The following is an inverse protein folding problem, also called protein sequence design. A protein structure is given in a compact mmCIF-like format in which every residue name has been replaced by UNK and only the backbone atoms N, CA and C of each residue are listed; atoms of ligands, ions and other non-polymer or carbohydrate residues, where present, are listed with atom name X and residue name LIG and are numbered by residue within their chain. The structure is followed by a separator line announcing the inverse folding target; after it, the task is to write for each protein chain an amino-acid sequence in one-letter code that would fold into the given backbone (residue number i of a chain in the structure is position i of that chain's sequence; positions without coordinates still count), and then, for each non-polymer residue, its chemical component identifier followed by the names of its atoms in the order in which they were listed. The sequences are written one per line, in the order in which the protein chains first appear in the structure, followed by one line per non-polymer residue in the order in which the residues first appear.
data_IF_121832787041
#
_entry.id   IF_121832787041
#
_cell.length_a   1.000
_cell.length_b   1.000
_cell.length_c   1.000
_cell.angle_alpha   90.00
_cell.angle_beta   90.00
_cell.angle_gamma   90.00
#
_symmetry.space_group_name_H-M   'P 1'
#
loop_
_entity.id
_entity.type
_entity.pdbx_description
1 polymer ?
#
# COMPACT_ATOMS: atom_id res chain seq x y z
N UNK A 1 52.03 -14.08 12.32
CA UNK A 1 52.54 -13.47 11.68
C UNK A 1 51.56 -12.72 11.15
N UNK A 2 51.86 -11.11 10.86
CA UNK A 2 51.43 -10.23 10.04
C UNK A 2 50.90 -10.29 8.98
N UNK A 3 49.64 -8.89 8.70
CA UNK A 3 49.82 -7.70 9.21
C UNK A 3 48.16 -7.63 8.04
N UNK A 4 47.48 -6.67 8.61
CA UNK A 4 46.94 -5.09 8.20
C UNK A 4 46.49 -5.25 6.92
N UNK A 5 44.51 -4.94 6.35
CA UNK A 5 44.53 -3.70 6.69
C UNK A 5 43.09 -3.48 6.39
N UNK A 6 42.56 -2.38 7.12
CA UNK A 6 41.35 -1.68 7.37
C UNK A 6 41.65 -0.58 6.38
N UNK A 7 40.45 -0.29 5.21
CA UNK A 7 40.27 0.73 4.73
C UNK A 7 38.40 1.27 5.36
N UNK A 8 38.80 2.49 5.66
CA UNK A 8 37.17 3.23 5.46
C UNK A 8 37.31 4.26 4.89
N UNK A 9 36.05 4.19 4.63
CA UNK A 9 35.66 5.44 3.60
C UNK A 9 35.01 6.63 4.06
N UNK A 10 35.65 7.31 4.82
CA UNK A 10 34.71 8.54 5.07
C UNK A 10 34.39 9.35 4.31
N UNK A 11 33.30 9.76 3.65
CA UNK A 11 33.11 11.17 2.84
C UNK A 11 32.02 12.02 3.48
N UNK A 12 32.22 12.83 3.85
CA UNK A 12 31.70 14.36 4.58
C UNK A 12 31.17 15.15 3.25
N UNK A 13 29.79 15.80 3.37
CA UNK A 13 29.56 16.69 2.38
C UNK A 13 29.46 17.69 3.44
N UNK A 14 29.91 18.63 3.37
CA UNK A 14 29.60 19.90 3.86
C UNK A 14 28.39 20.77 3.87
N UNK A 15 27.64 21.32 4.64
CA UNK A 15 26.36 22.17 4.18
C UNK A 15 26.75 23.52 4.11
N UNK A 16 26.15 23.98 2.62
CA UNK A 16 25.91 25.66 2.38
C UNK A 16 24.55 26.01 3.13
N UNK A 17 24.98 27.01 3.92
CA UNK A 17 24.10 28.13 4.58
C UNK A 17 24.34 28.87 2.96
N UNK A 18 23.05 29.13 2.62
CA UNK A 18 23.03 30.68 1.61
C UNK A 18 21.79 31.86 2.61
N UNK A 19 22.86 32.36 3.91
CA UNK A 19 22.29 33.72 3.71
C UNK A 19 22.59 34.70 2.87
N UNK A 20 21.16 35.24 2.44
CA UNK A 20 21.39 36.58 1.71
C UNK A 20 20.36 37.59 2.71
N UNK A 21 21.84 38.65 2.96
CA UNK A 21 21.29 39.89 3.69
C UNK A 21 21.10 40.89 2.62
N UNK A 22 20.65 41.32 2.68
CA UNK A 22 19.88 42.25 1.94
C UNK A 22 19.82 43.51 2.92
N UNK A 23 20.78 44.81 2.74
CA UNK A 23 21.12 46.08 3.37
C UNK A 23 19.94 47.07 3.10
N UNK A 24 19.15 47.91 3.98
CA UNK A 24 18.28 48.75 4.16
C UNK A 24 19.11 49.55 4.07
N UNK A 25 19.55 50.83 2.84
CA UNK A 25 19.98 51.48 2.66
C UNK A 25 19.38 53.06 1.53
N UNK A 26 18.47 53.78 2.22
CA UNK A 26 18.95 55.08 1.95
C UNK A 26 17.95 55.60 0.74
N UNK A 27 17.19 55.79 0.22
CA UNK A 27 16.97 56.33 -0.92
C UNK A 27 16.08 57.64 -0.84
N UNK A 28 16.34 58.87 -0.74
CA UNK A 28 16.62 59.77 -0.25
C UNK A 28 15.21 61.15 -0.75
N UNK A 29 14.50 61.16 0.78
CA UNK A 29 13.03 62.89 0.16
C UNK A 29 14.07 63.75 -0.58
N UNK A 30 12.86 63.82 -1.93
CA UNK A 30 13.23 65.41 -2.38
C UNK A 30 12.86 65.05 -3.79
N UNK A 31 11.73 65.21 -4.27
CA UNK A 31 11.26 66.27 -5.17
C UNK A 31 9.47 66.09 -5.29
N UNK A 32 9.14 67.13 -4.97
CA UNK A 32 7.51 67.61 -5.20
C UNK A 32 7.25 67.97 -6.64
N UNK A 33 6.01 67.09 -7.12
CA UNK A 33 5.91 67.57 -8.33
C UNK A 33 4.30 67.14 -8.24
N UNK A 34 3.24 68.22 -7.40
CA UNK A 34 1.95 68.07 -7.85
C UNK A 34 1.47 68.22 -9.30
N UNK A 35 0.99 66.90 -9.50
CA UNK A 35 0.43 66.71 -10.82
C UNK A 35 -1.15 65.43 -10.42
N UNK A 36 -2.30 66.39 -10.73
CA UNK A 36 -3.33 65.43 -10.17
C UNK A 36 -3.62 65.03 -11.15
N UNK A 37 -3.86 63.83 -11.16
CA UNK A 37 -4.09 62.76 -12.23
C UNK A 37 -5.23 61.60 -11.62
N UNK A 38 -6.53 61.57 -12.12
CA UNK A 38 -7.48 60.99 -12.22
C UNK A 38 -7.30 59.57 -11.21
N UNK A 39 -8.35 60.00 -10.31
CA UNK A 39 -8.76 58.36 -9.42
C UNK A 39 -9.23 57.33 -10.64
N UNK A 40 -7.80 56.43 -10.36
CA UNK A 40 -8.95 55.15 -11.24
C UNK A 40 -9.40 54.47 -10.51
N UNK A 41 -10.67 54.34 -10.85
CA UNK A 41 -11.78 53.44 -10.09
C UNK A 41 -11.22 52.08 -9.84
N UNK A 42 -11.73 51.44 -8.73
CA UNK A 42 -11.24 49.78 -8.28
C UNK A 42 -11.82 48.44 -9.62
N UNK A 43 -10.62 48.56 -10.60
CA UNK A 43 -11.11 47.40 -11.14
C UNK A 43 -12.26 45.99 -10.32
N UNK A 44 -12.98 45.73 -11.32
CA UNK A 44 -14.16 45.04 -10.75
C UNK A 44 -12.75 43.96 -10.15
N UNK A 45 -13.18 43.30 -8.93
CA UNK A 45 -12.28 42.11 -8.92
C UNK A 45 -12.52 40.60 -9.88
N UNK A 46 -11.67 40.38 -10.41
CA UNK A 46 -11.78 39.15 -11.37
C UNK A 46 -12.59 38.32 -10.57
N UNK A 47 -14.25 37.27 -10.81
CA UNK A 47 -14.37 36.58 -10.42
C UNK A 47 -13.50 35.34 -9.93
N UNK A 48 -13.37 35.03 -8.44
CA UNK A 48 -12.58 34.16 -7.83
C UNK A 48 -13.36 33.23 -8.33
N UNK A 49 -12.32 32.11 -9.19
CA UNK A 49 -12.85 31.06 -9.66
C UNK A 49 -13.20 30.06 -8.83
N UNK A 50 -14.86 30.28 -8.52
CA UNK A 50 -15.75 28.98 -7.59
C UNK A 50 -14.54 27.88 -7.61
N UNK A 51 -14.27 27.33 -6.69
CA UNK A 51 -13.31 25.93 -6.34
C UNK A 51 -14.36 25.13 -6.98
N UNK A 52 -14.15 24.26 -7.77
CA UNK A 52 -15.18 23.97 -8.02
C UNK A 52 -15.30 22.40 -7.19
N UNK A 53 -16.38 22.62 -6.26
CA UNK A 53 -16.81 21.67 -5.72
C UNK A 53 -17.07 20.48 -5.90
N UNK A 54 -15.55 19.77 -4.97
CA UNK A 54 -15.91 17.95 -5.46
C UNK A 54 -16.99 17.30 -5.32
N UNK A 55 -17.60 16.87 -6.21
CA UNK A 55 -19.14 15.48 -5.92
C UNK A 55 -18.68 15.00 -5.15
N UNK A 56 -20.07 15.02 -3.76
CA UNK A 56 -20.03 14.22 -2.64
C UNK A 56 -20.34 12.69 -3.09
N UNK A 57 -20.70 12.18 -3.93
CA UNK A 57 -20.56 10.89 -4.93
C UNK A 57 -18.93 10.45 -4.66
N UNK A 58 -18.08 11.14 -5.26
CA UNK A 58 -16.93 10.91 -5.13
C UNK A 58 -15.78 11.00 -3.73
N UNK A 59 -16.23 11.72 -3.20
CA UNK A 59 -15.72 11.50 -1.64
C UNK A 59 -16.17 10.20 -0.72
N UNK A 60 -17.12 10.25 -0.99
CA UNK A 60 -18.44 8.90 -0.35
C UNK A 60 -17.20 7.58 -1.35
N UNK A 61 -17.01 7.15 -2.46
CA UNK A 61 -16.30 6.50 -2.98
C UNK A 61 -14.90 6.31 -3.06
N UNK A 62 -14.38 7.61 -2.25
CA UNK A 62 -13.15 6.92 -2.05
C UNK A 62 -12.73 6.34 -0.98
N UNK A 63 -13.88 6.86 0.25
CA UNK A 63 -14.24 6.54 1.55
C UNK A 63 -14.45 4.78 1.46
N UNK A 64 -15.11 5.04 0.85
CA UNK A 64 -15.55 3.24 0.25
C UNK A 64 -14.19 2.38 0.37
N UNK A 65 -13.70 3.01 -0.48
CA UNK A 65 -12.39 1.58 -1.32
C UNK A 65 -11.74 2.07 0.26
N UNK A 66 -11.11 3.01 1.02
CA UNK A 66 -10.48 3.07 1.81
C UNK A 66 -10.54 2.29 2.93
N UNK A 67 -12.43 2.41 3.47
CA UNK A 67 -12.90 1.20 4.70
C UNK A 67 -12.64 -0.46 4.13
N UNK A 68 -12.80 -0.44 2.39
CA UNK A 68 -12.33 -1.87 2.40
C UNK A 68 -10.64 -2.34 2.30
N UNK A 69 -9.76 -1.45 2.07
CA UNK A 69 -8.86 -1.96 2.25
C UNK A 69 -8.38 -2.00 3.47
N UNK A 70 -9.00 -1.18 4.39
CA UNK A 70 -8.61 -1.22 5.99
C UNK A 70 -9.60 -2.65 6.41
N UNK A 71 -10.50 -3.06 6.00
CA UNK A 71 -11.44 -4.47 6.11
C UNK A 71 -10.10 -5.80 6.03
N UNK A 72 -9.90 -5.69 4.21
CA UNK A 72 -8.65 -6.59 3.86
C UNK A 72 -7.67 -6.64 4.44
N UNK A 73 -7.15 -5.78 5.30
CA UNK A 73 -5.74 -5.45 6.08
C UNK A 73 -6.04 -6.19 7.46
N UNK A 74 -6.95 -5.84 7.94
CA UNK A 74 -7.28 -6.37 9.04
C UNK A 74 -8.06 -7.88 8.63
N UNK A 75 -8.74 -8.22 7.78
CA UNK A 75 -9.20 -9.60 7.72
C UNK A 75 -7.90 -10.67 7.69
N UNK A 76 -6.41 -10.17 6.83
CA UNK A 76 -4.93 -10.96 6.74
C UNK A 76 -4.26 -10.46 7.83
N UNK A 77 -4.76 -9.65 8.99
CA UNK A 77 -3.56 -9.49 10.19
C UNK A 77 -2.86 -11.20 10.33
N UNK A 78 -3.83 -11.79 10.60
CA UNK A 78 -3.38 -12.99 11.11
C UNK A 78 -2.77 -14.07 10.30
N UNK A 79 -3.01 -13.89 9.39
CA UNK A 79 -2.90 -15.29 8.21
C UNK A 79 -1.92 -15.35 8.27
N UNK A 80 -0.69 -14.79 8.28
CA UNK A 80 0.99 -15.96 8.58
C UNK A 80 0.59 -16.41 9.53
N UNK A 81 0.40 -16.22 10.48
CA UNK A 81 0.55 -17.16 11.75
C UNK A 81 -0.75 -18.67 11.42
N UNK A 82 -1.65 -18.63 10.85
CA UNK A 82 -2.76 -19.78 10.25
C UNK A 82 -2.07 -20.38 10.07
N UNK A 83 -1.16 -20.06 8.58
CA UNK A 83 -0.68 -20.73 7.65
C UNK A 83 0.60 -21.04 7.67
N UNK A 84 1.31 -21.01 9.47
CA UNK A 84 2.50 -21.27 10.01
C UNK A 84 1.68 -22.57 10.90
N UNK A 85 0.63 -22.08 11.49
CA UNK A 85 -0.21 -23.56 11.96
C UNK A 85 -0.16 -24.37 11.54
N UNK A 86 -0.48 -24.55 10.18
CA UNK A 86 -1.04 -25.46 9.10
C UNK A 86 0.41 -26.26 9.27
N UNK A 87 1.19 -25.93 8.94
CA UNK A 87 2.61 -26.29 8.22
C UNK A 87 3.52 -26.32 9.47
N UNK A 88 2.97 -26.18 10.95
CA UNK A 88 3.43 -27.28 12.05
C UNK A 88 2.76 -28.34 11.91
N UNK A 89 1.79 -28.20 11.96
CA UNK A 89 0.65 -29.49 11.80
C UNK A 89 1.74 -30.24 10.90
N UNK A 90 1.31 -30.17 9.47
CA UNK A 90 2.12 -30.87 8.44
C UNK A 90 3.26 -31.80 8.76
N UNK A 91 4.23 -30.48 9.75
CA UNK A 91 5.51 -31.30 9.62
C UNK A 91 5.67 -32.41 11.07
N UNK A 92 4.45 -31.99 11.80
CA UNK A 92 4.17 -32.91 12.73
C UNK A 92 3.80 -34.06 12.37
N UNK A 93 3.05 -34.06 11.31
CA UNK A 93 2.30 -35.63 10.79
C UNK A 93 3.75 -36.20 10.21
N UNK A 94 4.39 -35.43 9.54
CA UNK A 94 5.92 -36.13 8.62
C UNK A 94 6.59 -36.78 9.57
N UNK A 95 6.89 -36.09 10.62
CA UNK A 95 7.93 -36.55 11.91
C UNK A 95 7.21 -37.74 12.46
N UNK A 96 6.07 -37.52 12.88
CA UNK A 96 5.32 -38.84 14.16
C UNK A 96 4.79 -39.86 13.00
N UNK A 97 4.72 -39.42 12.08
CA UNK A 97 4.64 -40.65 10.92
C UNK A 97 3.10 -41.80 11.71
N UNK A 98 2.18 -40.25 12.24
CA UNK A 98 0.55 -40.61 12.28
C UNK A 98 -0.15 -39.48 11.67
N UNK A 99 -1.30 -40.25 11.40
CA UNK A 99 -2.32 -39.31 10.47
C UNK A 99 -3.22 -38.36 11.04
N UNK A 100 -3.51 -36.97 10.57
CA UNK A 100 -4.26 -36.14 11.24
C UNK A 100 -5.90 -36.02 10.54
N UNK A 101 -6.75 -36.39 11.09
CA UNK A 101 -8.15 -36.82 10.56
C UNK A 101 -8.56 -35.79 10.00
N UNK A 102 -8.14 -34.10 10.77
CA UNK A 102 -8.86 -32.97 10.53
C UNK A 102 -7.83 -32.38 9.36
N UNK A 103 -6.49 -32.28 9.97
CA UNK A 103 -5.67 -31.84 8.83
C UNK A 103 -6.14 -31.40 7.25
N UNK A 104 -6.55 -31.98 6.77
CA UNK A 104 -7.69 -31.89 4.98
C UNK A 104 -7.91 -30.88 5.08
N UNK A 105 -8.91 -30.72 6.35
CA UNK A 105 -10.17 -30.16 6.40
C UNK A 105 -9.63 -28.51 6.26
N UNK A 106 -9.27 -28.38 7.72
CA UNK A 106 -8.71 -27.30 7.39
C UNK A 106 -7.75 -26.56 6.63
N UNK A 107 -6.57 -27.27 5.68
CA UNK A 107 -5.88 -26.94 4.84
C UNK A 107 -7.20 -26.37 3.77
N UNK A 108 -8.72 -27.06 3.40
CA UNK A 108 -9.83 -26.89 2.16
C UNK A 108 -10.16 -25.52 2.86
N UNK A 109 -10.56 -25.48 4.26
CA UNK A 109 -10.95 -23.91 4.74
C UNK A 109 -10.12 -22.81 4.36
N UNK A 110 -8.77 -22.78 4.87
CA UNK A 110 -7.87 -22.22 4.45
C UNK A 110 -7.41 -21.53 3.30
N UNK A 111 -7.73 -22.29 1.57
CA UNK A 111 -7.71 -22.47 0.39
C UNK A 111 -8.62 -21.14 -0.02
N UNK A 112 -10.16 -21.79 0.82
CA UNK A 112 -11.33 -21.51 0.26
C UNK A 112 -10.78 -19.61 0.90
N UNK A 113 -10.65 -19.03 2.27
CA UNK A 113 -10.14 -17.91 2.69
C UNK A 113 -9.34 -17.53 1.89
N UNK A 114 -8.12 -18.14 1.54
CA UNK A 114 -7.44 -16.92 0.51
C UNK A 114 -8.07 -17.15 -0.74
N UNK A 115 -8.74 -17.73 -1.18
CA UNK A 115 -9.75 -17.24 -2.72
C UNK A 115 -10.64 -16.59 -2.10
N UNK A 116 -11.32 -16.14 -1.05
CA UNK A 116 -11.97 -15.00 -0.87
C UNK A 116 -11.01 -13.77 -0.92
N UNK A 117 -10.03 -13.79 -0.16
CA UNK A 117 -8.84 -12.82 -0.27
C UNK A 117 -8.64 -12.15 -1.60
N UNK A 118 -8.35 -13.13 -2.26
CA UNK A 118 -7.85 -13.09 -3.59
C UNK A 118 -8.74 -12.65 -4.54
N UNK A 119 -9.92 -12.45 -4.24
CA UNK A 119 -11.23 -12.18 -4.94
C UNK A 119 -12.10 -11.02 -4.45
N UNK A 120 -11.73 -10.27 -3.11
CA UNK A 120 -11.66 -9.27 -2.31
C UNK A 120 -10.96 -8.67 -2.88
N UNK A 121 -9.48 -8.37 -3.23
CA UNK A 121 -8.55 -7.60 -3.30
C UNK A 121 -8.77 -7.56 -4.96
N UNK A 122 -9.14 -8.14 -5.95
CA UNK A 122 -9.49 -8.03 -7.42
C UNK A 122 -10.51 -7.03 -7.49
N UNK A 123 -11.90 -7.36 -6.80
CA UNK A 123 -12.51 -6.35 -6.70
C UNK A 123 -11.99 -5.11 -6.41
N UNK A 124 -11.19 -4.70 -4.92
CA UNK A 124 -10.44 -3.60 -4.53
C UNK A 124 -9.78 -2.82 -5.86
N UNK A 125 -9.18 -3.24 -6.50
CA UNK A 125 -8.02 -2.74 -7.33
C UNK A 125 -9.10 -2.61 -8.74
N UNK A 126 -10.19 -3.43 -9.18
CA UNK A 126 -11.40 -3.04 -10.13
C UNK A 126 -11.73 -1.11 -9.90
N UNK A 127 -12.14 -1.07 -8.46
CA UNK A 127 -12.72 0.05 -7.89
C UNK A 127 -11.57 1.27 -7.56
N UNK A 128 -10.56 0.87 -7.30
CA UNK A 128 -9.51 2.23 -7.64
C UNK A 128 -8.82 2.26 -8.55
N UNK A 129 -9.17 1.60 -9.66
CA UNK A 129 -8.97 1.54 -11.56
C UNK A 129 -9.92 2.64 -12.22
N UNK A 130 -11.90 2.21 -11.17
CA UNK A 130 -12.84 3.45 -11.36
C UNK A 130 -12.20 5.05 -11.04
N UNK A 131 -11.56 4.96 -9.77
CA UNK A 131 -11.46 5.99 -9.14
C UNK A 131 -10.51 6.78 -9.96
N UNK A 132 -9.64 6.18 -10.39
CA UNK A 132 -8.55 6.82 -11.15
C UNK A 132 -8.97 7.53 -12.69
N UNK A 133 -10.43 6.90 -13.41
CA UNK A 133 -11.39 7.78 -14.50
C UNK A 133 -11.55 9.14 -13.60
N UNK A 134 -12.18 9.20 -12.71
CA UNK A 134 -12.84 10.31 -12.02
C UNK A 134 -12.70 11.26 -11.07
N UNK A 135 -10.55 11.04 -10.80
CA UNK A 135 -9.70 11.45 -9.97
C UNK A 135 -10.01 13.15 -10.14
N UNK A 136 -9.81 13.94 -9.27
CA UNK A 136 -10.23 15.23 -9.35
C UNK A 136 -9.04 15.86 -8.24
N UNK A 137 -8.66 17.19 -8.47
CA UNK A 137 -6.98 17.68 -7.91
C UNK A 137 -8.27 18.18 -6.45
N UNK A 138 -8.05 17.59 -5.45
CA UNK A 138 -8.64 18.35 -4.29
C UNK A 138 -7.39 17.93 -3.09
N UNK A 139 -7.95 18.68 -1.98
CA UNK A 139 -6.84 18.44 -0.60
C UNK A 139 -7.48 17.51 0.55
N UNK A 140 -8.84 17.11 0.35
CA UNK A 140 -9.98 15.62 0.69
C UNK A 140 -9.78 14.53 0.11
N UNK A 141 -9.41 14.60 -1.44
CA UNK A 141 -9.70 13.64 -1.86
C UNK A 141 -8.00 12.98 -1.80
N UNK A 142 -6.68 14.07 -1.73
CA UNK A 142 -5.74 14.04 -1.84
C UNK A 142 -4.67 12.94 -0.26
N UNK A 143 -5.62 13.49 0.33
CA UNK A 143 -5.93 12.58 2.06
C UNK A 143 -6.25 11.49 2.16
N UNK A 144 -7.64 11.41 1.25
CA UNK A 144 -7.62 9.81 1.40
C UNK A 144 -7.16 9.08 0.41
N UNK A 145 -6.58 9.32 -0.65
CA UNK A 145 -5.34 8.38 -1.09
C UNK A 145 -4.00 8.42 -0.59
N UNK A 146 -3.69 9.13 0.28
CA UNK A 146 -2.76 9.12 0.89
C UNK A 146 -2.79 7.86 2.39
N UNK A 147 -3.96 7.64 2.54
CA UNK A 147 -4.10 6.84 3.81
C UNK A 147 -4.37 5.32 3.11
N UNK A 148 -5.10 5.65 2.04
CA UNK A 148 -5.34 4.31 1.36
C UNK A 148 -3.63 3.70 0.83
N UNK A 149 -2.38 4.82 0.45
CA UNK A 149 -1.16 4.24 0.05
C UNK A 149 -0.68 3.72 1.53
N UNK A 150 -0.99 3.96 2.40
CA UNK A 150 -0.56 3.41 3.35
C UNK A 150 -1.12 2.33 4.63
N UNK A 151 -2.13 2.10 3.89
CA UNK A 151 -3.01 0.24 4.35
C UNK A 151 -2.73 -0.10 3.50
N UNK A 152 -2.19 -0.04 1.78
CA UNK A 152 -1.61 -0.81 1.37
C UNK A 152 -0.42 -1.19 1.43
N UNK A 153 0.64 -0.15 1.37
CA UNK A 153 1.68 -0.75 1.61
C UNK A 153 2.30 -1.40 2.66
N UNK A 154 1.33 -1.34 4.07
CA UNK A 154 1.61 -2.54 4.85
C UNK A 154 0.71 -3.83 4.53
N UNK A 155 -0.14 -3.82 4.27
CA UNK A 155 -1.07 -4.96 3.21
C UNK A 155 0.16 -5.60 2.45
N UNK A 156 1.11 -4.79 1.60
CA UNK A 156 1.57 -5.67 0.51
C UNK A 156 3.24 -5.96 0.96
N UNK A 157 3.23 -5.23 2.19
CA UNK A 157 4.60 -6.08 2.78
C UNK A 157 4.16 -7.39 3.19
N UNK A 158 3.08 -7.29 4.15
CA UNK A 158 2.64 -8.82 4.57
C UNK A 158 2.37 -9.84 3.85
N UNK A 159 2.06 -9.36 2.52
CA UNK A 159 1.73 -10.52 1.57
C UNK A 159 2.92 -11.26 1.19
N UNK A 160 3.57 -10.30 0.14
CA UNK A 160 4.81 -10.15 0.04
C UNK A 160 5.51 -11.30 1.06
N UNK A 161 6.26 -10.46 2.34
CA UNK A 161 7.01 -11.24 2.63
C UNK A 161 6.80 -12.48 4.05
N UNK A 162 5.28 -12.27 4.29
CA UNK A 162 4.57 -13.39 5.31
C UNK A 162 4.12 -14.19 4.95
N UNK A 163 2.81 -13.77 4.13
CA UNK A 163 1.85 -14.96 3.88
C UNK A 163 2.63 -15.60 2.31
N UNK A 164 2.95 -15.09 1.29
CA UNK A 164 3.48 -15.85 0.23
C UNK A 164 4.74 -17.00 0.92
N UNK A 165 5.83 -16.28 1.31
CA UNK A 165 6.31 -17.02 1.88
C UNK A 165 6.04 -18.39 2.65
N UNK A 166 5.44 -18.00 3.60
CA UNK A 166 4.63 -18.81 4.24
C UNK A 166 3.81 -20.13 4.03
N UNK A 167 3.15 -19.50 3.02
CA UNK A 167 2.26 -20.37 2.15
C UNK A 167 3.11 -21.20 1.08
N UNK A 168 4.00 -20.87 0.33
CA UNK A 168 5.12 -22.04 -0.06
C UNK A 168 6.01 -22.75 0.72
N UNK A 169 6.03 -22.07 2.16
CA UNK A 169 6.77 -23.75 2.78
C UNK A 169 5.90 -24.55 3.53
N UNK A 170 4.32 -24.44 3.90
CA UNK A 170 3.00 -25.53 3.66
C UNK A 170 3.13 -26.07 2.52
N UNK A 171 3.24 -25.24 1.09
CA UNK A 171 3.31 -26.56 0.14
C UNK A 171 3.88 -27.44 -0.20
N UNK A 172 5.54 -27.24 -0.01
CA UNK A 172 6.52 -27.87 0.61
C UNK A 172 6.03 -28.99 1.09
N UNK A 173 5.62 -28.61 2.39
CA UNK A 173 5.68 -29.86 3.75
C UNK A 173 4.73 -30.77 3.24
N UNK A 174 3.87 -30.18 3.03
CA UNK A 174 2.58 -30.75 2.55
C UNK A 174 2.74 -32.14 1.10
N UNK A 175 3.63 -31.58 0.14
CA UNK A 175 3.90 -32.58 -0.85
C UNK A 175 5.46 -33.45 -0.58
N UNK A 176 5.75 -33.28 0.87
CA UNK A 176 6.44 -34.00 1.36
C UNK A 176 6.10 -35.29 2.11
N UNK A 177 4.83 -35.02 2.41
CA UNK A 177 4.15 -35.66 3.34
C UNK A 177 3.30 -36.84 2.10
N UNK A 178 3.28 -38.20 3.09
CA UNK A 178 2.55 -39.34 2.42
C UNK A 178 1.09 -38.85 2.37
N UNK A 179 0.54 -39.02 1.24
CA UNK A 179 -0.85 -38.41 0.98
C UNK A 179 -1.99 -39.26 1.59
N UNK A 180 -1.38 -40.86 2.46
CA UNK A 180 -2.85 -41.50 3.17
C UNK A 180 -2.45 -41.01 5.37
N UNK A 181 -1.43 -39.69 5.37
CA UNK A 181 -1.18 -39.40 5.89
C UNK A 181 -1.86 -37.91 6.71
N UNK A 182 -1.94 -36.95 5.43
CA UNK A 182 -2.45 -35.77 5.14
C UNK A 182 -3.50 -35.86 4.36
N UNK A 183 -4.39 -36.79 3.76
CA UNK A 183 -5.12 -36.76 3.07
C UNK A 183 -4.88 -36.85 1.45
N UNK A 184 -5.78 -37.42 0.82
CA UNK A 184 -4.99 -37.04 -0.82
C UNK A 184 -5.42 -36.04 -1.60
N UNK A 185 -6.07 -35.21 -0.63
CA UNK A 185 -6.43 -33.65 -1.42
C UNK A 185 -5.88 -32.66 -0.71
N UNK A 186 -4.77 -33.10 0.39
CA UNK A 186 -4.33 -32.49 0.94
C UNK A 186 -2.70 -31.27 -0.18
N UNK A 187 -2.62 -32.00 -0.92
CA UNK A 187 -1.79 -31.43 -1.96
C UNK A 187 -2.22 -30.67 -2.54
N UNK A 188 -3.28 -30.65 -2.82
CA UNK A 188 -4.49 -29.87 -4.17
C UNK A 188 -4.20 -28.18 -3.26
N UNK A 189 -4.64 -28.55 -1.99
CA UNK A 189 -5.71 -27.77 -1.25
C UNK A 189 -4.11 -26.65 -0.91
N UNK A 190 -2.71 -27.53 -0.37
CA UNK A 190 -1.72 -26.87 -0.07
C UNK A 190 -1.18 -25.86 -1.31
N UNK A 191 -1.51 -25.84 -2.54
CA UNK A 191 -0.70 -26.04 -4.13
C UNK A 191 -1.32 -24.95 -4.14
N UNK A 192 -3.03 -24.74 -4.06
CA UNK A 192 -3.70 -24.07 -4.15
C UNK A 192 -3.75 -22.60 -3.24
N UNK A 193 -3.86 -22.75 -1.81
CA UNK A 193 -3.13 -21.43 -0.85
C UNK A 193 -1.89 -21.32 -1.60
N UNK A 194 -0.86 -21.63 -1.54
CA UNK A 194 0.72 -21.28 -2.30
C UNK A 194 0.22 -20.38 -3.68
N UNK A 195 -0.68 -20.69 -4.37
CA UNK A 195 -1.31 -19.95 -5.50
C UNK A 195 -2.02 -18.39 -5.52
N UNK A 196 -2.94 -19.00 -4.56
CA UNK A 196 -3.70 -17.71 -4.34
C UNK A 196 -3.17 -16.82 -3.31
N UNK A 197 -2.40 -16.95 -2.71
CA UNK A 197 -1.13 -16.19 -1.46
C UNK A 197 -0.36 -15.45 -3.00
N UNK A 198 0.65 -16.05 -3.90
CA UNK A 198 1.12 -15.13 -5.09
C UNK A 198 -0.07 -14.17 -5.85
N UNK A 199 -0.86 -15.01 -6.36
CA UNK A 199 -2.29 -14.38 -6.93
C UNK A 199 -2.18 -12.50 -6.22
N UNK A 200 -3.04 -12.83 -4.65
CA UNK A 200 -3.10 -11.90 -4.18
C UNK A 200 -1.76 -10.66 -3.76
N UNK A 201 -0.77 -10.80 -3.62
CA UNK A 201 0.52 -10.80 -3.78
C UNK A 201 0.84 -9.31 -4.92
N UNK A 202 0.64 -10.02 -5.89
CA UNK A 202 -0.08 -9.61 -7.63
C UNK A 202 -0.90 -8.47 -7.45
N UNK A 203 -2.12 -8.96 -6.98
CA UNK A 203 -2.89 -8.19 -6.77
C UNK A 203 -2.88 -6.69 -5.70
N UNK A 204 -2.48 -6.99 -4.77
CA UNK A 204 -2.03 -6.10 -3.63
C UNK A 204 -1.16 -5.01 -4.16
N UNK A 205 -0.03 -5.63 -5.46
CA UNK A 205 0.97 -4.76 -5.49
C UNK A 205 0.63 -3.89 -6.86
N UNK A 206 -0.41 -4.26 -7.66
CA UNK A 206 -1.33 -3.65 -8.81
C UNK A 206 -1.87 -2.32 -8.22
N UNK A 207 -2.93 -2.40 -6.67
CA UNK A 207 -3.35 -1.81 -6.15
C UNK A 207 -2.71 -0.38 -5.36
N UNK A 208 -1.48 -1.16 -5.02
CA UNK A 208 -0.28 -0.24 -4.54
C UNK A 208 -0.13 1.12 -5.75
N UNK A 209 0.45 0.53 -6.83
CA UNK A 209 0.75 1.16 -7.66
C UNK A 209 -0.30 1.94 -8.50
N UNK A 210 -1.68 1.59 -8.79
CA UNK A 210 -2.54 2.60 -9.02
C UNK A 210 -3.23 3.57 -7.92
N UNK A 211 -2.77 3.53 -6.46
CA UNK A 211 -3.34 3.95 -5.65
C UNK A 211 -1.75 5.16 -5.62
N UNK A 212 -1.08 4.83 -5.60
CA UNK A 212 0.19 6.07 -6.01
C UNK A 212 -0.33 6.85 -7.10
N UNK A 213 -0.40 6.73 -8.28
CA UNK A 213 -1.17 7.31 -9.57
C UNK A 213 -2.37 8.12 -8.83
N UNK A 214 -3.10 7.64 -8.24
CA UNK A 214 -4.40 8.11 -7.27
C UNK A 214 -3.84 9.88 -6.83
N UNK A 215 -2.91 9.61 -5.99
CA UNK A 215 -2.20 10.38 -4.88
C UNK A 215 -1.64 11.44 -6.20
N UNK A 216 -0.88 11.35 -7.27
CA UNK A 216 -0.99 12.47 -7.90
C UNK A 216 -1.92 12.59 -9.01
N UNK A 217 -2.93 12.41 -9.51
CA UNK A 217 -4.24 12.61 -9.83
C UNK A 217 -4.78 13.53 -9.15
N UNK A 218 -4.84 13.41 -7.80
CA UNK A 218 -5.73 14.13 -6.42
C UNK A 218 -4.83 15.64 -6.13
N UNK A 219 -3.17 15.87 -6.46
CA UNK A 219 -2.65 16.39 -5.94
C UNK A 219 -3.64 17.78 -6.22
N UNK A 220 -3.65 19.01 -5.00
CA UNK A 220 -4.03 20.46 -5.59
C UNK A 220 -2.99 21.16 -6.07
#
# INVERSE_FOLDING_TARGET
MKKLAFIAVLSSFASVVCASDFSLETLKAGDIGVKAEAAVAPAPAAPLKEEAQVPQDLINRFNAVKSELWRLDSDTTWLRSDIDQLESTARRIVQSNTADHFFQNDLQRMSWDMTRYNDTAQRIRSEVKSLLTSAQKDSGLNTAARDMAWETRTLLNRAQFDIENSAQRLEWTVRGAKPELVGYNAQWSAMDISRYSRDFTWKVRDISYDIQTLISATQP
#
